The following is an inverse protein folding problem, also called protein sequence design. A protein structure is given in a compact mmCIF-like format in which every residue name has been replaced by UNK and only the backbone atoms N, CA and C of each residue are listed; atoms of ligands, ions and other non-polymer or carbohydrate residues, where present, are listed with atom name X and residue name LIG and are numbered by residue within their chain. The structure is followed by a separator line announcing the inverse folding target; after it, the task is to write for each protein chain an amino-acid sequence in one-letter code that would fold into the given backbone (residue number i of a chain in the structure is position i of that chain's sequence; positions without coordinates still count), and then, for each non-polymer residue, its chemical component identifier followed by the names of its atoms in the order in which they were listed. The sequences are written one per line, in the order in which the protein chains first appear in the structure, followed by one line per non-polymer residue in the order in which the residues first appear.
data_IF_938999143755
#
_entry.id   IF_938999143755
#
_cell.length_a   1.000
_cell.length_b   1.000
_cell.length_c   1.000
_cell.angle_alpha   90.00
_cell.angle_beta   90.00
_cell.angle_gamma   90.00
#
_symmetry.space_group_name_H-M   'P 1'
#
loop_
_entity.id
_entity.type
_entity.pdbx_description
1 polymer ?
#
# COMPACT_ATOMS: atom_id res chain seq x y z
N UNK A 1 12.20 -6.69 0.08
CA UNK A 1 12.61 -6.55 1.32
C UNK A 1 13.62 -5.01 1.12
N UNK A 2 15.02 -5.32 0.29
CA UNK A 2 16.38 -4.61 0.15
C UNK A 2 15.85 -3.14 0.00
N UNK A 3 14.69 -2.85 -1.38
CA UNK A 3 14.20 -1.61 -1.73
C UNK A 3 13.83 -0.60 -0.68
N UNK A 4 12.95 -1.25 -0.01
CA UNK A 4 12.62 -0.70 1.39
C UNK A 4 13.54 -0.27 2.48
N UNK A 5 13.95 -1.23 2.94
CA UNK A 5 15.36 -0.39 3.79
C UNK A 5 16.21 0.66 3.21
N UNK A 6 16.42 0.40 1.60
CA UNK A 6 17.20 1.39 1.49
C UNK A 6 16.31 2.70 1.38
N UNK A 7 15.69 3.15 0.77
CA UNK A 7 14.55 3.69 0.88
C UNK A 7 14.64 4.82 2.31
N UNK A 8 14.40 3.54 3.17
CA UNK A 8 13.97 4.33 5.19
C UNK A 8 15.12 5.11 5.26
N UNK A 9 16.34 4.58 4.80
CA UNK A 9 17.58 5.50 5.73
C UNK A 9 17.83 6.65 4.23
N UNK A 10 17.36 6.39 3.14
CA UNK A 10 17.27 7.82 2.30
C UNK A 10 16.44 9.03 3.04
N UNK A 11 14.68 8.66 3.34
CA UNK A 11 13.78 9.23 3.48
C UNK A 11 14.18 10.25 4.77
N UNK A 12 15.17 9.43 5.32
CA UNK A 12 15.70 9.93 6.80
C UNK A 12 16.60 10.66 6.79
N UNK A 13 17.56 10.74 5.76
CA UNK A 13 18.55 11.33 5.47
C UNK A 13 18.72 12.82 4.48
N UNK A 14 17.91 12.41 3.65
CA UNK A 14 17.72 13.65 2.24
C UNK A 14 16.75 14.22 2.09
N UNK A 15 16.16 15.16 1.22
CA UNK A 15 15.15 15.81 0.85
C UNK A 15 13.92 15.15 0.02
N UNK A 16 13.12 15.30 -0.13
CA UNK A 16 12.34 14.88 -1.70
C UNK A 16 12.86 14.89 -2.79
N UNK A 17 13.46 16.64 -2.92
CA UNK A 17 14.39 16.72 -4.39
C UNK A 17 15.67 15.95 -4.62
N UNK A 18 16.62 15.75 -3.25
CA UNK A 18 17.61 14.83 -3.66
C UNK A 18 17.45 13.79 -3.66
N UNK A 19 16.45 13.38 -3.17
CA UNK A 19 15.68 11.64 -3.52
C UNK A 19 15.85 11.60 -4.66
N UNK A 20 14.78 12.68 -5.59
CA UNK A 20 13.96 12.80 -6.95
C UNK A 20 16.06 12.86 -8.07
N UNK A 21 16.61 13.00 -7.38
CA UNK A 21 17.91 12.99 -8.11
C UNK A 21 18.90 11.73 -8.26
N UNK A 22 18.36 10.65 -7.05
CA UNK A 22 18.88 9.91 -7.34
C UNK A 22 18.01 8.51 -8.45
N UNK A 23 17.01 8.93 -9.20
CA UNK A 23 15.95 8.78 -9.90
C UNK A 23 16.09 9.18 -10.88
N UNK A 24 16.91 10.16 -10.87
CA UNK A 24 17.47 10.76 -12.51
C UNK A 24 18.60 10.44 -13.17
N UNK A 25 18.37 9.36 -14.07
CA UNK A 25 19.50 9.09 -15.15
C UNK A 25 20.30 10.41 -16.05
N UNK A 26 21.50 10.77 -15.85
CA UNK A 26 21.93 11.37 -16.56
C UNK A 26 22.90 10.54 -18.10
N UNK A 27 22.47 10.05 -19.05
CA UNK A 27 23.46 9.90 -20.40
C UNK A 27 23.36 10.99 -20.93
N UNK A 28 24.90 11.21 -20.32
CA UNK A 28 25.22 12.27 -21.69
C UNK A 28 25.98 12.11 -22.46
N UNK A 29 25.28 11.23 -23.77
CA UNK A 29 26.28 11.10 -25.09
C UNK A 29 25.96 12.67 -25.82
N UNK A 30 27.56 13.05 -26.03
CA UNK A 30 27.74 14.01 -26.55
C UNK A 30 27.05 14.21 -28.17
N UNK A 31 25.96 14.80 -28.57
CA UNK A 31 25.54 15.18 -29.54
C UNK A 31 24.04 14.94 -29.87
N UNK A 32 23.35 14.78 -28.85
CA UNK A 32 21.41 13.76 -28.95
C UNK A 32 20.72 15.19 -28.55
N UNK A 33 20.27 15.87 -29.30
CA UNK A 33 19.34 17.21 -29.03
C UNK A 33 18.37 16.02 -28.62
N UNK A 34 17.07 16.23 -28.00
CA UNK A 34 16.15 15.82 -26.62
C UNK A 34 15.77 14.27 -26.60
N UNK A 35 16.53 14.02 -25.53
CA UNK A 35 16.23 12.84 -25.09
C UNK A 35 14.90 13.52 -23.80
N UNK A 36 13.75 13.30 -24.16
CA UNK A 36 12.56 13.18 -22.90
C UNK A 36 13.04 12.72 -21.61
N UNK A 37 13.59 13.99 -20.57
CA UNK A 37 13.84 13.30 -19.34
C UNK A 37 12.84 12.18 -19.01
N UNK A 38 13.47 10.68 -18.61
CA UNK A 38 12.74 9.82 -18.44
C UNK A 38 12.83 9.96 -16.37
N UNK A 39 11.47 10.32 -16.13
CA UNK A 39 11.14 10.49 -14.55
C UNK A 39 10.96 8.97 -14.13
N UNK A 40 12.40 8.48 -13.37
CA UNK A 40 12.09 6.93 -13.12
C UNK A 40 11.45 6.70 -11.80
N UNK A 41 11.31 8.10 -10.94
CA UNK A 41 10.69 7.85 -9.85
C UNK A 41 9.00 7.80 -10.00
N UNK A 42 8.71 8.44 -11.18
CA UNK A 42 6.77 8.47 -11.38
C UNK A 42 6.88 7.14 -11.84
N UNK A 43 8.22 6.41 -12.54
CA UNK A 43 7.86 5.41 -12.83
C UNK A 43 8.07 4.14 -12.03
N UNK A 44 9.09 4.32 -10.86
CA UNK A 44 8.67 3.42 -10.04
C UNK A 44 7.41 3.16 -9.42
N UNK A 45 6.95 4.58 -8.93
CA UNK A 45 5.52 4.52 -8.41
C UNK A 45 4.18 4.16 -9.20
N UNK A 46 4.35 3.62 -10.73
CA UNK A 46 3.73 3.20 -11.06
C UNK A 46 3.66 2.21 -11.37
N UNK A 47 5.00 1.21 -11.43
CA UNK A 47 5.22 -0.12 -11.44
C UNK A 47 4.92 -0.48 -10.07
N UNK A 48 4.77 -0.01 -8.76
CA UNK A 48 4.48 -0.61 -7.07
C UNK A 48 2.83 -0.81 -7.20
N UNK A 49 2.66 0.30 -8.08
CA UNK A 49 0.86 0.12 -8.26
C UNK A 49 0.59 -0.55 -9.34
N UNK A 50 1.05 -0.93 -10.02
CA UNK A 50 0.87 -2.41 -10.95
C UNK A 50 0.96 -3.17 -10.30
N UNK A 51 2.12 -3.71 -9.66
CA UNK A 51 2.27 -4.46 -8.63
C UNK A 51 1.40 -4.91 -7.77
N UNK A 52 0.91 -4.51 -7.26
CA UNK A 52 -0.35 -4.27 -6.37
C UNK A 52 -1.64 -4.59 -6.80
N UNK A 53 -1.85 -4.01 -7.65
CA UNK A 53 -3.32 -4.02 -9.09
C UNK A 53 -3.86 -5.08 -9.95
N UNK A 54 -2.60 -5.33 -10.82
CA UNK A 54 -2.26 -6.66 -11.49
C UNK A 54 -1.91 -7.85 -11.15
N UNK A 55 -0.57 -7.98 -10.26
CA UNK A 55 -0.22 -9.43 -9.33
C UNK A 55 -2.00 -9.81 -8.71
N UNK A 56 -2.14 -11.28 -9.02
CA UNK A 56 -2.60 -11.77 -8.20
C UNK A 56 -2.69 -12.22 -6.74
N UNK A 57 -2.49 -11.58 -5.97
CA UNK A 57 -2.46 -12.23 -4.36
C UNK A 57 -2.31 -14.00 -4.32
N UNK A 58 -1.65 -14.45 -4.17
CA UNK A 58 -1.02 -15.73 -4.25
C UNK A 58 0.17 -15.96 -2.91
N UNK A 59 0.38 -17.03 -2.13
CA UNK A 59 1.37 -17.55 -1.34
C UNK A 59 2.93 -17.10 -1.90
N UNK A 60 3.52 -17.49 -3.22
CA UNK A 60 4.39 -16.99 -3.30
C UNK A 60 4.62 -15.55 -3.61
N UNK A 61 3.82 -14.58 -4.11
CA UNK A 61 3.68 -13.51 -4.64
C UNK A 61 3.28 -12.19 -3.14
N UNK A 62 2.78 -13.19 -1.87
CA UNK A 62 2.25 -12.48 -0.70
C UNK A 62 3.67 -11.35 -0.60
N UNK A 63 4.46 -12.03 -0.38
CA UNK A 63 5.72 -11.24 0.04
C UNK A 63 6.49 -9.92 -0.81
N UNK A 64 6.21 -10.18 -2.15
CA UNK A 64 6.74 -9.13 -3.11
C UNK A 64 4.80 -7.83 -2.57
N UNK A 65 4.06 -8.59 -2.57
CA UNK A 65 2.70 -7.45 -2.53
C UNK A 65 2.81 -6.78 -1.07
N UNK A 66 3.34 -7.50 -0.54
CA UNK A 66 3.16 -6.86 0.85
C UNK A 66 4.62 -5.76 0.93
N UNK A 67 5.94 -6.05 0.54
CA UNK A 67 6.77 -5.42 -0.19
C UNK A 67 6.41 -4.16 -0.85
N UNK A 68 5.78 -4.64 -1.49
CA UNK A 68 5.45 -2.65 -2.56
C UNK A 68 4.45 -1.66 -1.74
N UNK A 69 3.47 -2.65 -1.29
CA UNK A 69 2.51 -1.88 -0.06
C UNK A 69 3.39 -1.15 0.94
N UNK A 70 4.37 -1.69 1.43
CA UNK A 70 5.27 -1.20 2.33
C UNK A 70 5.79 -0.18 1.75
N UNK A 71 6.42 -0.29 0.72
CA UNK A 71 7.55 1.06 0.00
C UNK A 71 6.69 1.88 -0.36
N UNK A 72 5.50 2.12 -0.73
CA UNK A 72 4.69 3.19 -0.89
C UNK A 72 4.20 4.21 0.57
N UNK A 73 3.80 2.93 1.56
CA UNK A 73 4.00 3.66 2.81
C UNK A 73 5.07 4.63 3.52
N UNK A 74 6.28 3.88 3.36
CA UNK A 74 7.96 4.47 3.40
C UNK A 74 7.78 6.07 2.47
N UNK A 75 7.75 5.51 1.50
CA UNK A 75 7.65 6.57 0.86
C UNK A 75 6.75 8.12 0.85
N UNK A 76 5.22 7.28 1.40
CA UNK A 76 4.46 8.85 2.11
C UNK A 76 4.90 9.09 3.55
N UNK A 77 6.02 8.32 3.70
CA UNK A 77 6.14 9.02 5.59
C UNK A 77 7.18 10.01 4.92
N UNK A 78 7.85 10.31 4.08
CA UNK A 78 8.55 11.53 4.30
C UNK A 78 7.82 12.86 4.67
N UNK A 79 6.48 12.69 4.68
CA UNK A 79 5.94 13.64 5.45
C UNK A 79 6.10 14.15 7.16
N UNK A 80 6.57 13.03 7.62
CA UNK A 80 6.58 13.50 8.83
C UNK A 80 7.81 13.81 9.10
N UNK A 81 8.98 13.67 8.55
CA UNK A 81 10.01 13.98 8.66
C UNK A 81 10.56 15.37 8.06
N UNK A 82 9.85 15.87 7.07
CA UNK A 82 9.64 17.32 6.31
C UNK A 82 8.44 17.87 6.43
N UNK A 83 8.52 19.19 7.13
CA UNK A 83 7.36 20.00 7.13
C UNK A 83 6.86 21.10 6.12
N UNK A 84 7.31 20.83 5.17
CA UNK A 84 6.66 21.16 3.98
C UNK A 84 5.42 21.16 3.36
N UNK A 85 5.00 22.27 3.68
CA UNK A 85 3.42 22.02 2.88
C UNK A 85 3.48 20.34 1.64
N UNK A 86 2.23 19.49 2.24
CA UNK A 86 2.46 18.16 1.41
C UNK A 86 1.79 19.07 0.07
N UNK A 87 1.27 19.99 -0.47
CA UNK A 87 0.80 20.20 -1.64
C UNK A 87 2.03 20.43 -2.42
N UNK A 88 3.43 20.75 -2.24
CA UNK A 88 4.54 20.15 -3.03
C UNK A 88 5.80 19.74 -2.82
N UNK A 89 4.81 18.59 -2.29
CA UNK A 89 5.61 16.83 -2.11
C UNK A 89 5.60 16.55 -3.63
N UNK A 90 6.52 16.14 -4.33
CA UNK A 90 6.95 15.33 -5.98
C UNK A 90 5.98 14.15 -5.66
N UNK A 91 5.84 13.65 -4.17
CA UNK A 91 5.07 11.75 -4.03
C UNK A 91 3.95 12.28 -4.29
N UNK A 92 3.47 13.66 -3.75
CA UNK A 92 2.15 13.94 -3.70
C UNK A 92 1.65 13.87 -5.23
N UNK A 93 2.20 14.65 -5.77
CA UNK A 93 2.78 15.15 -7.36
C UNK A 93 2.04 13.88 -8.39
N UNK A 94 2.99 12.98 -7.93
CA UNK A 94 2.71 11.43 -8.65
C UNK A 94 1.82 10.91 -8.73
N UNK A 95 1.15 11.03 -7.60
CA UNK A 95 0.13 10.33 -6.69
C UNK A 95 -1.47 10.98 -7.04
N UNK A 96 -0.93 12.44 -7.32
CA UNK A 96 -2.88 12.90 -7.50
C UNK A 96 -2.64 13.87 -8.68
N UNK A 97 -1.69 13.97 -9.81
CA UNK A 97 -1.62 14.68 -10.46
C UNK A 97 -0.88 13.59 -11.73
N UNK A 98 -0.21 12.60 -11.80
CA UNK A 98 0.80 11.76 -12.31
C UNK A 98 0.03 10.45 -13.04
N UNK A 99 0.66 9.63 -13.72
CA UNK A 99 0.66 8.52 -14.59
C UNK A 99 -0.33 7.51 -13.73
N UNK A 100 -0.11 7.89 -12.71
CA UNK A 100 -0.67 6.68 -11.22
C UNK A 100 -2.30 6.86 -11.41
N UNK A 101 -2.47 8.13 -11.94
CA UNK A 101 -4.47 7.83 -11.32
C UNK A 101 -5.27 7.29 -12.18
N UNK A 102 -4.54 6.59 -13.16
CA UNK A 102 -4.80 5.14 -13.82
C UNK A 102 -5.71 4.21 -12.98
N UNK A 103 -4.97 4.24 -12.20
CA UNK A 103 -5.38 2.73 -11.40
C UNK A 103 -5.35 3.18 -10.04
N UNK A 104 -6.04 4.52 -9.88
CA UNK A 104 -6.62 4.75 -8.19
C UNK A 104 -7.57 4.01 -7.72
N UNK A 105 -8.85 3.63 -8.69
CA UNK A 105 -10.01 3.27 -8.70
C UNK A 105 -9.76 1.23 -7.62
N UNK A 106 -8.38 1.04 -8.86
CA UNK A 106 -8.04 -0.18 -8.47
C UNK A 106 -7.30 -0.46 -7.46
N UNK A 107 -6.46 0.34 -7.08
CA UNK A 107 -5.64 0.64 -6.07
C UNK A 107 -6.68 0.40 -4.49
N UNK A 108 -7.75 1.22 -5.09
CA UNK A 108 -8.41 1.93 -3.50
C UNK A 108 -9.21 0.38 -3.73
N UNK A 109 -9.81 -0.36 -4.50
CA UNK A 109 -10.06 -1.63 -4.36
C UNK A 109 -9.82 -2.51 -3.62
N UNK A 110 -8.14 -3.14 -4.49
CA UNK A 110 -7.72 -4.02 -4.10
C UNK A 110 -7.16 -3.86 -2.29
N UNK A 111 -6.65 -2.84 -1.87
CA UNK A 111 -6.37 -2.19 -0.18
C UNK A 111 -7.65 -3.11 0.42
N UNK A 112 -8.57 -2.17 0.13
CA UNK A 112 -9.56 -2.87 0.61
C UNK A 112 -9.86 -4.64 0.51
N UNK A 113 -10.09 -4.89 -0.10
CA UNK A 113 -9.70 -6.43 -0.60
C UNK A 113 -8.75 -7.15 0.33
N UNK A 114 -7.79 -6.56 0.51
CA UNK A 114 -6.48 -7.10 1.44
C UNK A 114 -7.11 -7.05 2.88
N UNK A 115 -7.45 -5.86 2.97
CA UNK A 115 -8.40 -5.77 3.99
C UNK A 115 -9.23 -6.64 4.64
N UNK A 116 -10.47 -7.18 3.79
CA UNK A 116 -11.69 -7.88 4.43
C UNK A 116 -10.96 -9.22 4.06
N UNK A 117 -10.22 -9.40 2.99
CA UNK A 117 -9.51 -11.05 3.59
C UNK A 117 -8.43 -11.63 4.35
N UNK A 118 -8.20 -10.32 4.79
CA UNK A 118 -7.18 -10.86 6.22
C UNK A 118 -6.16 -12.23 6.06
N UNK A 119 -5.60 -12.28 4.39
CA UNK A 119 -4.76 -12.93 4.41
C UNK A 119 -3.85 -13.13 5.40
N UNK A 120 -3.22 -14.84 5.87
CA UNK A 120 -2.28 -14.73 6.90
C UNK A 120 -0.91 -14.92 5.98
N UNK A 121 0.42 -14.38 6.44
CA UNK A 121 1.16 -14.58 6.32
C UNK A 121 1.69 -16.59 5.51
N UNK A 122 2.39 -16.49 4.55
CA UNK A 122 2.37 -17.52 3.71
C UNK A 122 3.52 -18.34 4.53
N UNK A 123 3.29 -19.83 5.48
CA UNK A 123 4.39 -20.15 6.20
C UNK A 123 5.70 -20.38 5.38
N UNK A 124 6.83 -20.52 6.13
CA UNK A 124 8.09 -20.13 5.51
C UNK A 124 8.76 -21.02 4.58
N UNK A 125 7.75 -22.27 4.66
CA UNK A 125 8.08 -23.55 4.24
C UNK A 125 7.62 -24.28 2.74
N UNK A 126 6.57 -22.75 2.43
CA UNK A 126 5.77 -22.61 1.23
C UNK A 126 6.64 -21.72 0.21
N UNK A 127 7.59 -22.39 -0.28
CA UNK A 127 7.90 -21.85 -1.63
C UNK A 127 9.49 -21.66 -2.02
N UNK A 128 10.47 -22.52 -2.51
CA UNK A 128 10.87 -21.71 -4.27
C UNK A 128 12.35 -23.01 -4.27
N UNK A 129 12.87 -23.68 -3.33
CA UNK A 129 13.90 -24.16 -3.75
C UNK A 129 14.03 -25.73 -3.07
N UNK A 130 12.88 -27.05 -3.33
CA UNK A 130 13.69 -28.40 -2.98
C UNK A 130 14.43 -28.30 -4.13
N UNK A 131 15.70 -28.63 -3.94
CA UNK A 131 16.30 -29.47 -4.83
C UNK A 131 15.95 -30.82 -4.28
N UNK A 132 15.26 -31.64 -5.47
CA UNK A 132 15.58 -33.38 -4.84
C UNK A 132 17.13 -33.73 -4.64
N UNK A 133 16.97 -33.96 -3.68
CA UNK A 133 18.63 -35.38 -3.53
C UNK A 133 20.00 -34.47 -2.82
N UNK A 134 19.85 -34.75 -1.42
CA UNK A 134 21.30 -34.98 -1.12
C UNK A 134 22.63 -34.30 -1.61
N UNK A 135 23.11 -33.28 -0.27
CA UNK A 135 24.28 -32.64 -0.25
C UNK A 135 24.56 -31.00 -0.67
N UNK A 136 24.23 -30.49 0.33
CA UNK A 136 24.85 -28.69 -0.02
C UNK A 136 23.42 -27.58 0.52
N UNK A 137 23.84 -27.76 2.12
CA UNK A 137 23.03 -26.95 3.28
C UNK A 137 23.99 -26.21 3.82
N UNK A 138 24.33 -25.10 3.25
CA UNK A 138 25.02 -24.10 4.04
C UNK A 138 24.71 -23.08 3.76
N UNK A 139 24.91 -22.37 2.25
CA UNK A 139 24.36 -21.10 1.52
C UNK A 139 23.04 -20.24 1.79
N UNK A 140 22.31 -21.36 1.94
CA UNK A 140 20.84 -20.99 1.86
C UNK A 140 20.37 -20.58 3.44
N UNK A 141 21.08 -20.99 4.36
CA UNK A 141 21.09 -21.04 5.97
C UNK A 141 20.98 -19.42 6.06
N UNK A 142 21.99 -18.65 5.40
CA UNK A 142 22.60 -17.28 5.75
C UNK A 142 21.67 -16.51 4.88
N UNK A 143 21.04 -17.01 3.76
CA UNK A 143 20.04 -15.22 3.20
C UNK A 143 19.22 -15.50 3.44
N UNK A 144 18.34 -16.61 4.23
CA UNK A 144 16.98 -16.47 4.90
C UNK A 144 17.59 -15.78 6.40
N UNK A 145 18.38 -16.63 6.89
CA UNK A 145 18.56 -15.76 8.80
C UNK A 145 18.49 -14.45 8.57
N UNK A 146 18.79 -13.74 7.39
CA UNK A 146 19.26 -12.23 7.10
C UNK A 146 17.67 -11.62 6.75
N UNK A 147 16.86 -12.32 6.24
CA UNK A 147 15.37 -11.80 5.72
C UNK A 147 14.65 -12.29 6.56
N UNK A 148 14.34 -12.91 7.86
CA UNK A 148 13.86 -13.18 8.93
C UNK A 148 14.30 -12.60 10.19
N UNK A 149 15.61 -12.50 10.18
CA UNK A 149 16.08 -11.77 11.51
C UNK A 149 16.57 -9.93 11.17
N UNK A 150 15.91 -9.39 10.32
CA UNK A 150 15.73 -7.91 10.09
C UNK A 150 14.18 -7.89 10.25
N UNK A 151 13.42 -8.88 9.63
CA UNK A 151 11.83 -9.03 10.21
C UNK A 151 11.51 -8.81 11.14
N UNK A 152 11.91 -9.86 12.13
CA UNK A 152 12.29 -9.46 13.72
C UNK A 152 12.34 -8.66 14.02
N UNK A 153 13.35 -7.67 13.89
CA UNK A 153 14.37 -6.42 14.69
C UNK A 153 13.12 -5.50 14.47
N UNK A 154 12.83 -5.21 13.38
CA UNK A 154 11.69 -4.28 12.99
C UNK A 154 10.29 -4.32 13.22
N UNK A 155 9.96 -5.63 13.49
CA UNK A 155 8.55 -5.73 14.14
C UNK A 155 8.46 -5.62 15.37
N UNK A 156 9.78 -6.06 16.11
CA UNK A 156 9.84 -5.75 17.50
C UNK A 156 11.02 -4.86 17.74
N UNK A 157 10.51 -3.46 17.54
CA UNK A 157 11.51 -2.21 17.93
C UNK A 157 11.39 -2.31 19.46
N UNK A 158 11.87 -3.07 20.59
CA UNK A 158 11.61 -2.87 21.93
C UNK A 158 12.54 -4.50 22.79
N UNK A 159 13.32 -3.71 23.15
CA UNK A 159 14.61 -4.94 23.92
C UNK A 159 13.46 -4.25 25.14
N UNK A 160 12.48 -5.35 25.73
CA UNK A 160 12.13 -5.12 27.03
C UNK A 160 10.83 -4.54 27.52
N UNK A 161 9.71 -5.16 26.83
CA UNK A 161 8.22 -5.07 27.52
C UNK A 161 7.74 -6.17 27.27
N UNK A 162 7.74 -6.76 28.52
CA UNK A 162 6.73 -8.26 28.87
C UNK A 162 5.54 -8.33 27.56
N UNK A 163 5.71 -9.74 27.17
CA UNK A 163 4.49 -10.28 26.50
C UNK A 163 2.93 -10.06 26.82
N UNK A 164 2.81 -9.12 26.21
CA UNK A 164 0.99 -9.49 26.08
C UNK A 164 0.95 -10.39 25.13
N UNK A 165 0.43 -11.57 25.67
CA UNK A 165 -0.74 -12.44 25.29
C UNK A 165 -1.46 -11.78 24.42
N UNK A 166 -1.91 -12.33 23.08
CA UNK A 166 -2.87 -12.39 21.94
C UNK A 166 -1.93 -11.29 20.65
N UNK A 167 -1.09 -11.79 19.95
CA UNK A 167 -0.93 -11.45 18.66
C UNK A 167 -0.51 -12.95 17.70
N UNK A 168 -1.49 -13.27 18.21
CA UNK A 168 -1.34 -14.74 17.22
C UNK A 168 -1.79 -14.99 15.66
N UNK A 169 -2.06 -13.66 15.16
CA UNK A 169 -3.10 -13.60 13.99
C UNK A 169 -2.07 -12.21 12.88
N UNK A 170 -1.29 -11.49 12.84
CA UNK A 170 -0.83 -10.49 11.85
C UNK A 170 -1.05 -11.24 10.57
N UNK A 171 -1.93 -10.36 9.93
CA UNK A 171 -2.13 -10.54 8.46
C UNK A 171 -1.37 -9.24 8.02
N UNK A 172 -0.05 -8.93 8.13
CA UNK A 172 0.37 -8.15 8.06
C UNK A 172 0.39 -7.29 6.70
N UNK A 173 0.07 -8.10 5.68
CA UNK A 173 -0.58 -7.26 4.22
C UNK A 173 -1.97 -6.69 4.43
N UNK A 174 -2.54 -6.96 5.08
CA UNK A 174 -4.20 -6.23 5.29
C UNK A 174 -4.09 -5.24 6.39
N UNK A 175 -2.69 -4.86 7.04
CA UNK A 175 -3.17 -4.07 8.02
C UNK A 175 -1.66 -2.80 7.15
N UNK A 176 -1.09 -3.23 6.17
CA UNK A 176 -0.05 -2.33 5.34
C UNK A 176 -1.18 -1.68 4.41
N UNK A 177 -1.95 -2.75 3.77
CA UNK A 177 -3.15 -1.84 2.74
C UNK A 177 -4.43 -0.97 3.27
N UNK A 178 -4.32 -1.14 4.81
CA UNK A 178 -5.42 -0.32 5.35
C UNK A 178 -4.72 0.97 5.98
N UNK A 179 -3.15 0.88 6.17
CA UNK A 179 -2.62 2.40 7.04
C UNK A 179 -2.48 2.83 5.52
N UNK A 180 -2.24 2.30 4.39
CA UNK A 180 -1.63 2.69 2.86
C UNK A 180 -3.01 3.81 2.15
N UNK A 181 -3.98 3.15 2.28
CA UNK A 181 -5.15 3.64 2.26
C UNK A 181 -6.24 4.88 3.10
N UNK A 182 -5.49 4.64 4.55
CA UNK A 182 -6.12 5.96 4.76
C UNK A 182 -4.81 6.80 4.64
N UNK A 183 -3.57 6.70 4.58
CA UNK A 183 -2.88 8.10 4.14
C UNK A 183 -3.80 8.59 2.82
N UNK A 184 -3.33 7.86 1.74
CA UNK A 184 -3.87 8.15 0.60
C UNK A 184 -5.22 8.84 0.57
N UNK A 185 -6.28 8.30 1.34
CA UNK A 185 -7.62 8.94 1.07
C UNK A 185 -7.69 10.25 1.93
N UNK A 186 -6.78 10.26 3.11
CA UNK A 186 -6.17 12.01 3.59
C UNK A 186 -4.95 12.97 3.23
N UNK A 187 -4.31 12.32 2.19
CA UNK A 187 -3.96 13.52 1.51
C UNK A 187 -4.99 14.53 0.69
N UNK A 188 -4.00 15.76 0.75
CA UNK A 188 -4.58 17.17 1.29
C UNK A 188 -5.05 17.46 -0.35
N UNK A 189 -6.45 17.97 -0.18
CA UNK A 189 -7.21 18.31 -1.81
C UNK A 189 -6.38 19.20 -2.51
N UNK A 190 -5.87 19.16 -3.89
CA UNK A 190 -5.67 20.01 -4.39
C UNK A 190 -5.97 21.64 -4.61
N UNK A 191 -5.87 22.75 -5.47
CA UNK A 191 -6.65 23.69 -5.62
C UNK A 191 -8.21 23.68 -6.25
N UNK A 192 -7.79 22.91 -7.28
CA UNK A 192 -9.24 22.83 -8.41
C UNK A 192 -9.26 21.01 -8.67
N UNK A 193 -8.75 20.25 -7.72
CA UNK A 193 -8.91 18.54 -8.00
C UNK A 193 -9.10 18.40 -6.47
N UNK A 194 -10.14 17.42 -6.41
CA UNK A 194 -10.53 16.82 -4.93
C UNK A 194 -9.11 15.33 -5.16
N UNK A 195 -8.96 14.87 -3.97
CA UNK A 195 -8.60 13.65 -3.78
C UNK A 195 -9.25 12.42 -4.43
N UNK A 196 -8.69 12.12 -5.41
CA UNK A 196 -8.98 11.23 -6.47
C UNK A 196 -9.38 9.58 -5.51
N UNK A 197 -8.52 9.37 -4.66
CA UNK A 197 -8.28 7.86 -3.55
C UNK A 197 -9.71 8.18 -2.66
N UNK A 198 -9.83 9.86 -2.29
CA UNK A 198 -10.98 9.96 -1.36
C UNK A 198 -12.88 9.54 -2.55
N UNK A 199 -12.21 10.20 -3.45
CA UNK A 199 -13.43 10.25 -4.63
C UNK A 199 -13.96 9.00 -4.20
N UNK A 200 -12.67 8.06 -4.95
CA UNK A 200 -12.96 6.48 -4.88
C UNK A 200 -13.41 5.90 -3.75
N UNK A 201 -12.85 5.97 -2.38
CA UNK A 201 -14.09 5.80 -1.30
C UNK A 201 -15.65 6.44 -0.96
N UNK A 202 -15.49 7.53 -1.58
CA UNK A 202 -16.92 7.71 -1.68
C UNK A 202 -18.06 7.57 -2.41
N UNK A 203 -17.40 7.00 -3.98
CA UNK A 203 -18.10 6.34 -5.07
C UNK A 203 -18.35 5.20 -5.01
N UNK A 204 -17.95 4.70 -4.12
CA UNK A 204 -17.93 2.57 -3.80
C UNK A 204 -19.56 2.58 -3.72
N UNK A 205 -19.99 1.13 -4.54
CA UNK A 205 -21.17 0.47 -4.20
C UNK A 205 -21.12 -0.97 -3.34
N UNK A 206 -22.44 -1.29 -3.49
CA UNK A 206 -22.41 -2.72 -2.92
C UNK A 206 -22.55 -3.89 -4.06
N UNK A 207 -21.73 -4.78 -4.07
CA UNK A 207 -22.18 -6.00 -5.09
C UNK A 207 -23.40 -6.11 -5.56
N UNK A 208 -24.55 -6.18 -4.36
CA UNK A 208 -25.89 -6.55 -4.64
C UNK A 208 -26.84 -5.09 -5.28
N UNK A 209 -26.20 -3.81 -5.49
CA UNK A 209 -26.40 -2.88 -6.25
C UNK A 209 -26.67 -3.37 -7.67
N UNK A 210 -27.59 -3.51 -7.97
CA UNK A 210 -28.20 -3.79 -9.18
C UNK A 210 -28.58 -2.92 -10.54
N UNK A 211 -27.92 -1.60 -9.81
CA UNK A 211 -28.24 -0.90 -10.82
C UNK A 211 -26.85 -0.57 -11.81
N UNK A 212 -26.96 -1.33 -12.75
CA UNK A 212 -26.20 -0.77 -13.76
C UNK A 212 -25.06 0.44 -13.32
N UNK A 213 -23.82 0.70 -13.15
CA UNK A 213 -22.82 1.95 -13.33
C UNK A 213 -23.67 2.89 -14.47
N UNK A 214 -24.46 3.84 -14.38
CA UNK A 214 -25.56 3.95 -15.34
C UNK A 214 -24.76 5.32 -16.11
N UNK A 215 -23.16 5.32 -15.93
CA UNK A 215 -22.22 5.99 -16.55
C UNK A 215 -20.73 5.70 -15.74
N UNK A 216 -19.72 5.74 -16.79
CA UNK A 216 -18.29 5.66 -16.08
C UNK A 216 -17.83 6.58 -14.74
N UNK A 217 -18.61 6.77 -14.42
CA UNK A 217 -18.00 7.19 -12.85
C UNK A 217 -16.34 7.03 -12.96
N UNK A 218 -15.75 8.11 -13.18
CA UNK A 218 -14.24 8.38 -12.55
C UNK A 218 -14.22 7.72 -11.58
N UNK A 219 -13.45 6.66 -11.10
CA UNK A 219 -13.18 6.08 -9.35
C UNK A 219 -14.15 5.00 -8.91
N UNK A 220 -15.54 4.90 -9.75
CA UNK A 220 -16.37 3.91 -9.23
C UNK A 220 -16.08 2.43 -8.96
N UNK A 221 -16.26 1.56 -8.16
CA UNK A 221 -16.60 0.21 -8.41
C UNK A 221 -17.31 -0.37 -7.37
N UNK A 222 -17.52 -2.09 -7.28
CA UNK A 222 -18.16 -2.57 -6.35
C UNK A 222 -17.28 -3.07 -5.27
N UNK A 223 -17.78 -3.61 -3.78
CA UNK A 223 -17.43 -4.43 -3.17
C UNK A 223 -18.57 -4.65 -2.24
N UNK A 224 -18.45 -6.23 -1.57
CA UNK A 224 -18.91 -6.89 -0.97
C UNK A 224 -19.68 -6.08 0.60
N UNK A 225 -20.74 -5.36 0.59
CA UNK A 225 -20.46 -5.23 2.03
C UNK A 225 -20.60 -6.02 3.14
N UNK A 226 -21.18 -6.92 3.20
CA UNK A 226 -21.42 -7.75 4.10
C UNK A 226 -19.84 -8.56 4.43
N UNK A 227 -19.18 -8.77 3.67
CA UNK A 227 -17.80 -9.15 3.76
C UNK A 227 -17.27 -7.56 4.62
N UNK A 228 -17.27 -6.77 4.25
CA UNK A 228 -16.74 -5.29 5.09
C UNK A 228 -17.15 -5.09 5.96
N UNK A 229 -18.15 -5.59 6.39
CA UNK A 229 -18.99 -4.99 7.57
C UNK A 229 -18.20 -6.04 8.56
N UNK A 230 -18.23 -7.42 7.93
CA UNK A 230 -17.72 -8.57 9.34
C UNK A 230 -16.85 -8.24 9.26
N UNK A 231 -15.27 -7.97 8.66
CA UNK A 231 -14.49 -7.66 9.02
C UNK A 231 -13.85 -6.68 9.34
N UNK A 232 -14.65 -5.47 9.44
CA UNK A 232 -14.72 -4.22 10.56
C UNK A 232 -15.29 -4.59 12.35
N UNK A 233 -16.21 -5.40 12.00
CA UNK A 233 -16.81 -5.99 13.66
C UNK A 233 -15.77 -6.83 14.02
N UNK A 234 -15.05 -7.75 13.36
CA UNK A 234 -13.76 -8.61 13.72
C UNK A 234 -12.67 -7.76 14.24
N UNK A 235 -12.21 -6.40 13.22
CA UNK A 235 -11.27 -5.72 13.87
C UNK A 235 -11.69 -4.37 14.36
N UNK A 236 -12.23 -4.52 15.21
CA UNK A 236 -13.35 -3.18 16.03
C UNK A 236 -12.14 -2.78 16.68
N UNK A 237 -11.17 -3.59 17.80
CA UNK A 237 -10.01 -3.24 18.51
C UNK A 237 -9.06 -2.29 17.65
N UNK A 238 -8.62 -2.33 16.73
CA UNK A 238 -8.08 -1.83 15.69
C UNK A 238 -8.16 -0.43 15.65
N UNK A 239 -7.20 0.60 15.90
CA UNK A 239 -7.43 2.18 15.80
C UNK A 239 -6.98 2.48 14.29
N UNK A 240 -7.00 1.34 13.30
CA UNK A 240 -6.76 1.91 11.69
C UNK A 240 -8.43 1.28 11.15
N UNK A 241 -9.18 0.04 11.62
CA UNK A 241 -10.24 -0.24 11.35
C UNK A 241 -10.98 0.59 11.67
N UNK A 242 -11.28 1.36 12.85
CA UNK A 242 -12.31 2.23 13.15
C UNK A 242 -12.00 3.62 12.86
N UNK A 243 -10.47 4.31 12.57
CA UNK A 243 -10.72 5.66 11.15
C UNK A 243 -10.89 5.15 10.22
N UNK A 244 -11.15 4.33 9.72
CA UNK A 244 -11.71 2.92 8.53
C UNK A 244 -13.21 3.33 8.56
N UNK A 245 -13.71 2.72 9.72
CA UNK A 245 -15.34 2.96 10.19
C UNK A 245 -15.90 4.24 9.87
N UNK A 246 -15.26 5.07 10.39
CA UNK A 246 -15.78 6.75 10.98
C UNK A 246 -15.40 7.39 9.34
N UNK A 247 -14.58 7.00 8.33
CA UNK A 247 -14.41 7.69 7.35
C UNK A 247 -15.34 6.73 6.16
N UNK A 248 -15.87 6.14 6.24
CA UNK A 248 -16.60 5.26 5.64
C UNK A 248 -18.23 5.82 6.14
N UNK A 249 -18.88 5.82 7.05
CA UNK A 249 -19.73 6.47 7.77
C UNK A 249 -20.05 7.80 7.68
N UNK A 250 -19.04 8.61 7.38
CA UNK A 250 -18.91 10.17 6.71
C UNK A 250 -18.93 10.60 5.48
N UNK A 251 -18.19 9.44 5.03
CA UNK A 251 -18.41 9.95 3.72
C UNK A 251 -18.59 9.09 2.30
N UNK A 252 -19.15 7.87 2.75
CA UNK A 252 -20.26 6.98 1.56
C UNK A 252 -21.69 7.09 2.08
N UNK A 253 -22.15 7.23 1.59
CA UNK A 253 -23.62 7.07 1.71
C UNK A 253 -24.45 6.01 1.92
N UNK A 254 -23.79 5.07 0.76
CA UNK A 254 -24.32 3.51 0.64
C UNK A 254 -24.36 2.84 1.92
N UNK A 255 -22.39 2.50 2.24
CA UNK A 255 -22.12 2.11 3.46
C UNK A 255 -22.77 2.62 4.76
N UNK A 256 -22.91 4.12 4.63
CA UNK A 256 -23.44 3.92 5.63
C UNK A 256 -24.91 3.86 5.98
N UNK A 257 -25.62 3.82 4.69
CA UNK A 257 -27.34 3.36 4.65
C UNK A 257 -27.18 1.49 5.49
N UNK A 258 -26.11 1.18 4.17
CA UNK A 258 -26.27 -0.50 4.65
C UNK A 258 -25.85 -0.42 6.12
N UNK A 259 -25.25 -0.42 6.93
CA UNK A 259 -24.30 -0.35 8.38
C UNK A 259 -25.62 -0.04 9.37
N UNK A 260 -26.49 1.20 9.09
CA UNK A 260 -27.24 1.90 10.05
C UNK A 260 -28.33 0.92 9.59
N UNK A 261 -28.71 0.28 8.78
CA UNK A 261 -29.87 -0.83 8.44
C UNK A 261 -29.80 -2.18 9.33
N UNK A 262 -28.61 -2.07 9.97
CA UNK A 262 -28.39 -3.35 10.91
C UNK A 262 -27.83 -3.03 12.45
N UNK A 263 -28.05 -1.87 12.37
CA UNK A 263 -27.84 -1.65 14.15
C UNK A 263 -29.29 -1.40 14.62
#
# INVERSE_FOLDING_TARGET
FIICCLLKVLICQMSEEELQLHFTYEEKTPGSYGSEYEDLMEELFCCLIQLIVEIPLLDITYSISLEAVTTLVVFLSCQLFHKEILRKSIIHKYLMHGRCLSYTSRLVKTLLYNFIRQERSPPPSSHVFQPESEGGGLLYGIASGVATGLWTVFTLGGVGSKRASQQEESSPLANQSLLLLLVLVNLTDAADTPNPYKQSVVSFKNTQDSTALSSPTPHAFQINFNSLYTTLCEQQNSDHATLLLYTLLHQNSNVRTYMLART
#
